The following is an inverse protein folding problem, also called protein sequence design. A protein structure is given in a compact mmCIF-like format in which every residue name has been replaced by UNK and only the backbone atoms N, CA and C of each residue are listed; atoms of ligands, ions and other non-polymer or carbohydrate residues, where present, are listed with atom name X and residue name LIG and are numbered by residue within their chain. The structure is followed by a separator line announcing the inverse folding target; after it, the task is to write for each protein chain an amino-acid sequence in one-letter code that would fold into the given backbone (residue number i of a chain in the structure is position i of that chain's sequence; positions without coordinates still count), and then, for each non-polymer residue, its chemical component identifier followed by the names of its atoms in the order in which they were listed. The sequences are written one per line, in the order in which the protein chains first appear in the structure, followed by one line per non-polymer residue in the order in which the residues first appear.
data_IF_436287034310
#
_entry.id   IF_436287034310
#
_cell.length_a   1.000
_cell.length_b   1.000
_cell.length_c   1.000
_cell.angle_alpha   90.00
_cell.angle_beta   90.00
_cell.angle_gamma   90.00
#
_symmetry.space_group_name_H-M   'P 1'
#
loop_
_entity.id
_entity.type
_entity.pdbx_description
1 polymer ?
#
# COMPACT_ATOMS: atom_id res chain seq x y z
N UNK A 1 32.94 5.50 6.00
CA UNK A 1 31.69 5.01 6.13
C UNK A 1 31.77 5.22 7.48
N UNK A 2 30.63 5.82 8.50
CA UNK A 2 30.31 5.91 9.90
C UNK A 2 29.74 5.23 10.38
N UNK A 3 29.62 4.33 11.15
CA UNK A 3 28.81 3.50 12.44
C UNK A 3 27.97 4.46 13.02
N UNK A 4 27.00 4.70 13.39
CA UNK A 4 26.62 5.29 14.52
C UNK A 4 25.18 4.84 14.80
N UNK A 5 25.09 4.60 16.47
CA UNK A 5 23.92 4.12 16.81
C UNK A 5 22.91 4.89 17.11
N UNK A 6 21.43 4.80 16.78
CA UNK A 6 20.50 5.99 17.78
C UNK A 6 19.23 6.35 16.23
N UNK A 7 18.63 7.43 16.63
CA UNK A 7 17.41 7.90 15.67
C UNK A 7 17.93 7.85 14.33
N UNK A 8 16.84 7.30 13.43
CA UNK A 8 17.24 7.24 12.23
C UNK A 8 16.86 8.89 11.35
N UNK A 9 18.01 8.84 10.49
CA UNK A 9 17.87 10.04 9.39
C UNK A 9 16.09 10.02 8.64
N UNK A 10 15.79 11.51 9.09
CA UNK A 10 14.94 11.32 8.11
C UNK A 10 14.97 12.86 6.75
N UNK A 11 14.28 12.41 5.39
CA UNK A 11 14.20 13.44 4.63
C UNK A 11 15.94 14.04 4.23
N UNK A 12 16.66 13.06 3.17
CA UNK A 12 17.84 13.48 2.64
C UNK A 12 17.76 13.52 1.06
N UNK A 13 18.68 13.92 0.32
CA UNK A 13 18.26 14.17 -1.17
C UNK A 13 19.23 12.42 -1.61
N UNK A 14 18.51 12.14 -2.05
CA UNK A 14 19.91 10.86 -2.49
C UNK A 14 20.64 11.48 -4.06
N UNK A 15 21.44 12.02 -4.02
CA UNK A 15 22.37 12.23 -5.12
C UNK A 15 22.34 10.49 -6.10
N UNK A 16 21.84 10.69 -6.88
CA UNK A 16 21.69 9.82 -7.55
C UNK A 16 23.15 9.48 -8.53
N UNK A 17 23.70 10.29 -8.75
CA UNK A 17 24.96 10.31 -9.78
C UNK A 17 26.08 9.98 -9.09
N UNK A 18 26.08 10.36 -7.94
CA UNK A 18 27.34 9.99 -7.21
C UNK A 18 27.25 9.00 -5.85
N UNK A 19 25.96 8.29 -6.41
CA UNK A 19 26.11 6.61 -5.32
C UNK A 19 27.20 6.01 -6.25
N UNK A 20 27.94 5.60 -4.40
CA UNK A 20 28.74 3.96 -4.85
C UNK A 20 28.40 3.15 -5.27
N UNK A 21 29.16 2.27 -5.28
CA UNK A 21 28.67 0.65 -5.32
C UNK A 21 27.57 -0.02 -4.48
N UNK A 22 28.14 0.16 -2.96
CA UNK A 22 27.35 -0.09 -2.06
C UNK A 22 25.76 0.34 -2.08
N UNK A 23 25.71 1.43 -2.46
CA UNK A 23 24.51 2.27 -2.13
C UNK A 23 23.73 1.78 -3.16
N UNK A 24 24.17 1.60 -4.43
CA UNK A 24 23.43 0.83 -5.37
C UNK A 24 22.71 -0.49 -5.45
N UNK A 25 23.20 -1.02 -4.55
CA UNK A 25 22.89 -2.50 -3.97
C UNK A 25 22.13 -2.61 -2.87
N UNK A 26 22.35 -1.93 -1.77
CA UNK A 26 21.38 -1.76 -1.06
C UNK A 26 20.24 -0.42 -1.22
N UNK A 27 20.11 0.14 -1.37
CA UNK A 27 19.35 1.39 -1.76
C UNK A 27 18.83 1.25 -3.34
N UNK A 28 17.74 0.26 -3.28
CA UNK A 28 17.15 -0.14 -4.13
C UNK A 28 16.49 1.52 -4.65
N UNK A 29 17.03 1.61 -5.70
CA UNK A 29 16.02 2.90 -6.12
C UNK A 29 14.62 2.68 -6.52
N UNK A 30 13.70 3.47 -5.38
CA UNK A 30 12.30 3.21 -5.08
C UNK A 30 11.81 3.67 -6.65
N UNK A 31 11.97 3.48 -7.72
CA UNK A 31 11.99 4.18 -9.10
C UNK A 31 12.33 3.55 -10.13
N UNK A 32 12.42 1.66 -9.90
CA UNK A 32 11.68 0.81 -11.24
C UNK A 32 10.24 1.42 -11.29
N UNK A 33 10.02 2.74 -12.22
CA UNK A 33 8.61 2.83 -12.70
C UNK A 33 7.65 2.02 -12.22
N UNK A 34 7.03 1.51 -12.21
CA UNK A 34 5.68 0.39 -12.03
C UNK A 34 5.05 0.44 -13.70
N UNK A 35 4.63 -0.36 -14.10
CA UNK A 35 4.31 -0.47 -15.57
C UNK A 35 2.79 0.01 -14.93
N UNK A 36 2.20 0.63 -16.30
CA UNK A 36 0.88 1.17 -16.32
C UNK A 36 -0.24 0.06 -15.40
N UNK A 37 -0.45 -0.84 -15.79
CA UNK A 37 -1.49 -2.12 -15.08
C UNK A 37 -0.86 -2.34 -13.76
N UNK A 38 0.05 -2.42 -13.61
CA UNK A 38 1.20 -2.74 -12.39
C UNK A 38 0.36 -1.52 -11.08
N UNK A 39 0.57 -0.30 -11.78
CA UNK A 39 0.38 0.74 -11.26
C UNK A 39 -0.68 1.14 -10.64
N UNK A 40 -1.70 0.76 -11.80
CA UNK A 40 -3.57 0.60 -11.55
C UNK A 40 -3.77 -0.41 -10.54
N UNK A 41 -3.20 -1.59 -11.06
CA UNK A 41 -3.58 -2.46 -9.56
C UNK A 41 -3.16 -2.25 -8.33
N UNK A 42 -2.04 -1.66 -7.48
CA UNK A 42 -1.31 -1.35 -6.46
C UNK A 42 -2.24 -0.55 -6.38
N UNK A 43 -2.51 0.72 -6.93
CA UNK A 43 -3.50 1.48 -6.21
C UNK A 43 -4.95 1.46 -5.99
N UNK A 44 -5.64 0.39 -6.72
CA UNK A 44 -7.08 -0.08 -6.45
C UNK A 44 -7.03 -1.12 -5.10
N UNK A 45 -5.40 -1.80 -5.45
CA UNK A 45 -5.57 -3.05 -4.09
C UNK A 45 -5.39 -2.48 -2.97
N UNK A 46 -4.51 -1.71 -2.83
CA UNK A 46 -4.01 -0.37 -1.29
C UNK A 46 -5.50 0.32 -1.01
N UNK A 47 -6.28 0.91 -1.70
CA UNK A 47 -7.52 1.75 -1.77
C UNK A 47 -8.66 0.43 -0.55
N UNK A 48 -8.51 0.11 0.23
CA UNK A 48 -9.38 -0.64 1.31
C UNK A 48 -10.59 -0.19 1.54
N UNK A 49 -10.41 1.58 1.54
CA UNK A 49 -11.89 2.14 1.94
C UNK A 49 -12.61 2.81 0.96
N UNK A 50 -12.57 2.31 -0.45
CA UNK A 50 -13.03 2.99 -1.63
C UNK A 50 -13.90 4.08 -1.70
N UNK A 51 -15.26 4.31 -0.56
CA UNK A 51 -16.64 4.98 -0.40
C UNK A 51 -17.06 5.24 0.49
N UNK A 52 -16.31 5.05 1.90
CA UNK A 52 -16.71 5.09 3.14
C UNK A 52 -16.89 6.90 3.77
N UNK A 53 -17.86 7.67 3.48
CA UNK A 53 -18.23 8.78 3.53
C UNK A 53 -19.22 8.64 4.75
N UNK A 54 -19.29 8.38 6.04
CA UNK A 54 -20.24 8.19 6.68
C UNK A 54 -19.47 8.79 8.24
N UNK A 55 -19.93 10.28 8.14
CA UNK A 55 -19.64 11.81 9.02
C UNK A 55 -20.48 11.11 10.25
N UNK A 56 -20.15 10.58 11.14
CA UNK A 56 -20.71 10.16 12.69
C UNK A 56 -20.30 8.62 13.00
N UNK A 57 -20.25 7.46 12.33
CA UNK A 57 -20.51 6.37 12.52
C UNK A 57 -18.65 5.74 13.55
N UNK A 58 -18.51 5.11 14.35
CA UNK A 58 -17.69 4.79 14.80
C UNK A 58 -16.58 3.77 14.13
N UNK A 59 -15.72 3.76 13.35
CA UNK A 59 -15.07 2.67 12.45
C UNK A 59 -14.35 1.57 12.39
N UNK A 60 -13.76 2.50 14.06
CA UNK A 60 -12.79 1.06 14.62
C UNK A 60 -13.41 1.08 15.98
N UNK A 61 -12.94 -0.15 16.63
CA UNK A 61 -13.33 -0.55 18.14
C UNK A 61 -11.62 -0.43 18.82
N UNK A 62 -11.62 0.58 19.96
CA UNK A 62 -10.28 0.10 20.85
C UNK A 62 -10.92 -0.30 21.62
N UNK A 63 -9.57 -1.40 22.02
CA UNK A 63 -10.08 -2.19 23.38
C UNK A 63 -8.58 -1.61 23.86
N UNK A 64 -8.53 -1.32 25.40
CA UNK A 64 -7.17 -1.33 25.94
C UNK A 64 -7.65 -0.96 27.10
N UNK A 65 -6.68 -1.55 27.98
CA UNK A 65 -6.58 -1.50 29.76
C UNK A 65 -5.66 0.10 30.24
N UNK A 66 -5.44 0.49 29.31
CA UNK A 66 -4.62 2.36 29.34
C UNK A 66 -5.05 3.06 28.69
N UNK A 67 -6.16 3.63 28.57
CA UNK A 67 -6.92 4.82 27.74
C UNK A 67 -6.11 5.63 27.06
N UNK A 68 -5.22 6.54 28.36
CA UNK A 68 -4.75 7.86 28.16
C UNK A 68 -3.48 7.65 27.46
N UNK A 69 -2.80 6.28 27.77
CA UNK A 69 -1.24 5.34 27.11
C UNK A 69 -2.37 5.49 25.23
N UNK A 70 -2.93 4.67 25.10
CA UNK A 70 -3.67 4.51 24.01
C UNK A 70 -3.54 5.76 23.35
N UNK A 71 -4.65 6.86 23.96
CA UNK A 71 -4.92 8.05 23.29
C UNK A 71 -3.56 8.56 22.93
N UNK A 72 -2.36 8.35 23.95
CA UNK A 72 -1.05 9.53 23.40
C UNK A 72 -0.57 8.26 22.61
N UNK A 73 -0.81 7.51 22.23
CA UNK A 73 0.28 6.67 20.80
C UNK A 73 -0.63 7.14 19.61
N UNK A 74 -1.99 7.21 19.48
CA UNK A 74 -2.83 7.57 18.74
C UNK A 74 -2.51 8.52 18.01
N UNK A 75 -2.71 9.65 19.08
CA UNK A 75 -3.18 11.17 18.91
C UNK A 75 -2.20 11.63 17.64
N UNK A 76 -1.11 11.28 17.75
CA UNK A 76 0.12 12.14 17.23
C UNK A 76 0.37 11.53 15.73
N UNK A 77 -0.16 10.28 15.63
CA UNK A 77 -0.04 10.11 13.96
C UNK A 77 -0.85 10.73 13.09
N UNK A 78 0.28 11.40 12.39
CA UNK A 78 -0.26 12.80 11.58
C UNK A 78 -1.13 12.17 10.53
N UNK A 79 -2.64 12.27 10.30
CA UNK A 79 -3.82 12.23 9.61
C UNK A 79 -3.42 13.19 8.19
N UNK A 80 -4.01 13.24 7.10
CA UNK A 80 -4.05 13.54 5.96
C UNK A 80 -4.96 15.20 5.81
N UNK A 81 -6.00 15.20 6.98
CA UNK A 81 -7.01 15.94 7.41
C UNK A 81 -7.34 16.62 8.60
N UNK A 82 -7.59 18.25 8.17
CA UNK A 82 -7.04 19.18 9.72
C UNK A 82 -8.47 18.79 10.54
N UNK A 83 -9.36 17.84 10.44
CA UNK A 83 -10.17 17.45 11.37
C UNK A 83 -9.80 16.18 11.87
N UNK A 84 -9.58 16.71 13.28
CA UNK A 84 -8.94 15.05 14.16
C UNK A 84 -9.74 14.04 14.68
N UNK A 85 -10.76 13.30 14.09
CA UNK A 85 -11.11 12.04 14.80
C UNK A 85 -10.46 11.38 15.26
N UNK A 86 -10.25 10.47 15.55
CA UNK A 86 -9.19 9.47 15.94
C UNK A 86 -9.32 7.92 14.83
N UNK A 87 -10.99 8.00 14.28
CA UNK A 87 -10.91 6.64 13.50
C UNK A 87 -10.50 7.65 11.98
N UNK A 88 -10.48 8.73 11.78
CA UNK A 88 -10.30 9.54 10.49
C UNK A 88 -8.46 9.24 10.54
N UNK A 89 -8.15 9.45 11.93
CA UNK A 89 -6.56 9.17 12.07
C UNK A 89 -6.00 7.80 11.77
N UNK A 90 -6.68 6.41 12.45
CA UNK A 90 -6.53 5.30 12.33
C UNK A 90 -7.12 4.88 10.42
N UNK A 91 -7.96 5.64 10.31
CA UNK A 91 -8.32 5.21 8.62
C UNK A 91 -7.22 5.33 7.77
N UNK A 92 -6.83 6.83 7.71
CA UNK A 92 -5.33 7.37 6.73
C UNK A 92 -4.13 6.93 7.35
N UNK A 93 -3.96 6.32 8.28
CA UNK A 93 -3.07 5.37 8.78
C UNK A 93 -2.88 4.07 7.98
N UNK A 94 -4.05 3.19 8.12
CA UNK A 94 -4.05 1.74 7.47
C UNK A 94 -4.44 2.04 5.95
N UNK A 95 -4.44 3.23 5.32
CA UNK A 95 -4.16 3.50 4.40
C UNK A 95 -2.70 3.41 3.37
N UNK A 96 -1.98 4.40 4.16
CA UNK A 96 -1.02 4.75 4.13
C UNK A 96 -0.09 3.26 3.74
N UNK A 97 -0.30 2.60 5.30
CA UNK A 97 0.18 1.28 5.30
C UNK A 97 -0.16 0.69 4.37
N UNK A 98 -1.10 0.29 4.02
CA UNK A 98 -1.45 -0.62 2.84
C UNK A 98 -0.83 -0.06 1.36
N UNK A 99 -0.86 1.22 1.08
CA UNK A 99 0.03 1.73 -0.02
C UNK A 99 1.35 1.43 0.17
N UNK A 100 2.63 1.22 1.47
CA UNK A 100 3.66 0.98 1.38
C UNK A 100 3.68 -0.27 1.26
N UNK A 101 2.72 -1.37 1.79
CA UNK A 101 3.05 -2.85 1.91
C UNK A 101 2.87 -3.47 0.54
N UNK A 102 1.88 -2.61 -0.11
CA UNK A 102 1.63 -3.37 -1.64
C UNK A 102 3.06 -3.17 -2.44
N UNK A 103 3.21 -1.89 -2.76
CA UNK A 103 4.33 -1.50 -3.12
C UNK A 103 5.86 -1.75 -2.93
N UNK A 104 5.90 -1.97 -0.92
CA UNK A 104 7.27 -2.38 -0.53
C UNK A 104 7.38 -3.76 -0.01
N UNK A 105 6.32 -3.75 -0.02
CA UNK A 105 6.13 -5.71 1.12
C UNK A 105 6.37 -5.17 2.34
N UNK A 106 6.98 -4.22 2.74
CA UNK A 106 6.85 -3.78 4.33
C UNK A 106 6.75 -2.27 4.37
N UNK A 107 6.76 -1.87 5.51
CA UNK A 107 6.29 -0.62 6.31
C UNK A 107 7.08 -0.24 7.42
N UNK A 108 7.63 0.60 7.76
CA UNK A 108 8.16 0.95 8.84
C UNK A 108 7.99 2.33 9.43
N UNK A 109 7.73 2.17 11.15
CA UNK A 109 7.51 3.61 11.20
C UNK A 109 8.61 4.10 12.37
N UNK A 110 9.23 4.61 13.14
CA UNK A 110 9.55 5.21 14.53
C UNK A 110 8.99 5.80 15.33
N UNK A 111 9.21 5.41 16.77
CA UNK A 111 8.70 5.97 17.75
C UNK A 111 9.45 7.75 18.02
N UNK A 112 9.27 8.55 18.40
CA UNK A 112 9.78 9.73 18.54
C UNK A 112 9.37 9.99 20.53
N UNK A 113 10.17 10.29 21.14
CA UNK A 113 9.78 11.08 22.62
C UNK A 113 9.87 12.54 22.30
N UNK A 114 8.82 13.32 22.18
CA UNK A 114 9.35 14.61 22.75
C UNK A 114 9.11 15.38 23.98
N UNK A 115 10.32 15.20 24.96
CA UNK A 115 10.51 15.66 26.32
C UNK A 115 9.92 16.78 26.64
N UNK A 116 9.99 17.77 25.60
CA UNK A 116 9.57 19.17 26.16
C UNK A 116 7.93 19.33 26.39
N UNK A 117 7.06 18.24 25.25
CA UNK A 117 5.91 18.17 25.46
C UNK A 117 4.91 17.21 25.97
N UNK A 118 6.10 16.21 26.33
CA UNK A 118 5.39 14.93 26.39
C UNK A 118 5.07 14.29 25.69
N UNK A 119 5.10 14.38 24.51
CA UNK A 119 4.06 13.44 23.50
C UNK A 119 5.15 12.77 22.97
N UNK A 120 4.14 11.79 22.16
CA UNK A 120 4.52 10.86 21.11
C UNK A 120 4.73 10.43 20.06
N UNK A 121 5.34 11.01 19.34
CA UNK A 121 5.28 10.96 17.69
C UNK A 121 5.68 10.01 16.92
N UNK A 122 4.70 8.63 16.16
CA UNK A 122 5.00 7.79 15.42
C UNK A 122 5.43 8.48 13.84
N UNK A 123 6.69 8.36 13.27
CA UNK A 123 6.69 8.68 11.69
C UNK A 123 7.57 8.07 11.10
N UNK A 124 6.94 8.10 9.59
CA UNK A 124 6.71 6.80 8.45
C UNK A 124 8.60 6.95 8.22
N UNK A 125 9.21 5.44 8.22
CA UNK A 125 10.65 5.48 7.83
C UNK A 125 10.64 4.81 6.07
N UNK A 126 11.54 5.58 5.11
CA UNK A 126 11.49 4.94 3.98
C UNK A 126 11.79 3.57 4.29
N UNK A 127 11.19 2.36 3.61
CA UNK A 127 11.67 1.11 3.92
C UNK A 127 12.95 0.89 2.35
N UNK A 128 12.88 1.08 1.63
CA UNK A 128 14.29 1.79 0.77
C UNK A 128 15.73 1.34 0.67
N UNK A 129 15.73 2.05 2.44
CA UNK A 129 17.27 2.31 2.52
C UNK A 129 17.40 1.61 4.53
N UNK A 130 16.57 0.58 4.64
CA UNK A 130 16.60 -0.35 5.59
C UNK A 130 16.40 -1.81 5.09
N UNK A 131 17.76 -2.16 6.00
CA UNK A 131 17.11 -3.75 6.22
C UNK A 131 17.77 -4.00 6.95
N UNK A 132 17.40 -5.49 7.60
CA UNK A 132 17.45 -6.21 8.51
C UNK A 132 18.91 -7.34 8.58
N UNK A 133 19.40 -7.09 9.39
CA UNK A 133 20.43 -8.29 9.86
C UNK A 133 19.91 -9.08 11.31
N UNK A 134 19.67 -10.35 10.98
CA UNK A 134 19.14 -11.46 12.32
C UNK A 134 18.21 -10.28 13.10
N UNK A 135 18.42 -9.66 14.28
CA UNK A 135 17.02 -8.76 14.76
C UNK A 135 17.58 -7.43 14.70
N UNK A 136 18.46 -6.80 14.13
CA UNK A 136 19.05 -5.55 14.52
C UNK A 136 18.91 -4.69 13.02
N UNK A 137 17.97 -3.92 13.16
CA UNK A 137 17.56 -2.87 11.69
C UNK A 137 18.49 -2.04 11.68
N UNK A 138 18.99 -1.83 10.28
CA UNK A 138 20.19 -1.20 9.80
C UNK A 138 19.33 -0.20 9.06
N UNK A 139 19.72 1.39 9.27
CA UNK A 139 19.21 2.27 7.92
C UNK A 139 20.85 2.59 7.20
N UNK A 140 21.18 2.72 5.96
CA UNK A 140 21.93 2.72 5.28
C UNK A 140 21.53 4.40 5.07
N UNK A 141 22.01 5.51 5.53
CA UNK A 141 21.95 6.76 5.15
C UNK A 141 23.11 6.97 4.23
N UNK A 142 23.34 7.06 2.57
CA UNK A 142 24.31 7.51 1.96
C UNK A 142 24.66 9.24 1.96
N UNK A 143 25.78 9.06 1.36
CA UNK A 143 26.89 10.43 1.29
C UNK A 143 25.57 11.84 0.67
N UNK A 144 25.51 12.28 1.57
CA UNK A 144 24.65 14.13 1.62
C UNK A 144 25.60 15.33 1.92
N UNK A 145 24.72 16.16 0.93
CA UNK A 145 25.52 17.45 1.98
C UNK A 145 24.53 17.91 3.04
N UNK A 146 25.33 18.38 4.26
CA UNK A 146 24.27 19.07 5.13
C UNK A 146 23.57 19.56 5.17
N UNK A 147 24.08 20.79 3.79
CA UNK A 147 22.53 21.71 3.54
C UNK A 147 22.53 21.78 2.07
N UNK A 148 20.83 21.69 1.54
CA UNK A 148 20.75 21.72 0.40
C UNK A 148 21.06 22.92 -0.84
N UNK A 149 21.59 23.95 0.10
CA UNK A 149 22.00 25.46 -1.06
C UNK A 149 23.11 26.30 -0.37
N UNK A 150 23.69 26.01 0.34
CA UNK A 150 24.85 26.46 0.25
C UNK A 150 26.61 25.69 -0.39
N UNK A 151 26.76 26.46 -1.11
CA UNK A 151 28.23 26.10 -1.93
C UNK A 151 28.92 25.61 -1.56
N UNK A 152 29.24 25.66 -0.30
CA UNK A 152 30.64 25.36 0.79
C UNK A 152 29.98 24.01 1.46
N UNK A 153 28.81 23.25 1.28
CA UNK A 153 28.14 22.25 2.20
C UNK A 153 29.02 21.32 2.46
N UNK A 154 29.15 21.06 3.48
CA UNK A 154 30.08 19.69 3.87
C UNK A 154 29.83 18.69 3.27
N UNK A 155 30.17 17.58 2.72
CA UNK A 155 29.64 16.45 2.07
C UNK A 155 29.59 15.32 2.90
N UNK A 156 28.81 15.03 3.76
CA UNK A 156 28.71 14.15 5.13
C UNK A 156 29.01 12.73 4.12
N UNK A 157 29.68 11.74 4.65
CA UNK A 157 29.99 10.63 4.45
C UNK A 157 28.59 9.55 4.75
N UNK A 158 29.18 8.57 4.12
CA UNK A 158 27.49 7.43 4.08
C UNK A 158 27.83 6.73 5.69
N UNK A 159 26.78 6.51 6.48
CA UNK A 159 26.46 6.22 7.12
C UNK A 159 25.57 4.89 8.03
N UNK A 160 25.99 3.94 8.14
CA UNK A 160 25.31 2.49 8.48
C UNK A 160 24.64 3.04 10.19
N UNK A 161 23.41 3.46 10.29
CA UNK A 161 22.63 3.85 11.32
C UNK A 161 21.62 2.34 11.87
N UNK A 162 22.66 2.06 13.59
CA UNK A 162 21.75 0.68 13.84
C UNK A 162 20.49 1.44 14.42
N UNK A 163 19.31 1.37 14.51
CA UNK A 163 18.24 1.79 14.77
C UNK A 163 17.63 0.97 16.05
N UNK A 164 17.20 1.92 17.11
CA UNK A 164 16.55 1.35 18.39
C UNK A 164 15.37 0.39 18.36
N UNK A 165 15.33 -0.47 18.53
CA UNK A 165 14.53 -1.99 18.27
C UNK A 165 13.37 -1.78 19.21
N UNK A 166 13.26 -1.29 20.34
CA UNK A 166 12.17 -0.80 20.81
C UNK A 166 11.16 0.03 20.06
N UNK A 167 11.48 0.85 19.61
CA UNK A 167 11.19 2.16 19.07
C UNK A 167 10.42 1.63 17.74
N UNK A 168 11.09 1.07 16.93
CA UNK A 168 10.72 0.19 15.98
C UNK A 168 9.30 -0.21 15.48
N UNK A 169 8.29 0.30 14.88
CA UNK A 169 7.65 -0.62 14.40
C UNK A 169 7.41 -1.23 12.97
N UNK A 170 7.11 -2.45 12.85
CA UNK A 170 7.62 -2.85 11.34
C UNK A 170 6.12 -3.69 11.25
N UNK A 171 5.55 -3.18 9.91
CA UNK A 171 4.22 -4.33 9.56
C UNK A 171 5.28 -4.97 7.93
N UNK A 172 4.38 -6.08 8.47
CA UNK A 172 4.52 -7.20 6.59
C UNK A 172 3.56 -7.55 6.15
N UNK A 173 4.03 -7.79 5.12
CA UNK A 173 2.34 -8.68 4.04
C UNK A 173 2.42 -10.04 4.79
N UNK A 174 0.94 -10.31 5.08
CA UNK A 174 1.05 -11.86 4.82
C UNK A 174 1.91 -12.69 4.01
N UNK A 175 1.91 -13.71 4.15
CA UNK A 175 2.37 -14.73 3.32
C UNK A 175 1.71 -15.07 2.06
N UNK A 176 0.75 -14.99 2.43
CA UNK A 176 -0.23 -15.34 0.92
C UNK A 176 -0.64 -14.54 0.57
N UNK A 177 -0.91 -13.19 1.23
CA UNK A 177 -1.22 -11.80 0.33
C UNK A 177 0.54 -11.31 -0.69
N UNK A 178 1.20 -11.86 0.12
CA UNK A 178 2.47 -11.42 -0.63
C UNK A 178 2.71 -12.41 -1.94
N UNK A 179 2.47 -13.33 -1.94
CA UNK A 179 2.41 -14.52 -3.21
C UNK A 179 1.50 -14.09 -4.03
N UNK A 180 0.04 -13.42 -3.77
CA UNK A 180 -0.52 -13.74 -4.55
C UNK A 180 -0.40 -12.05 -5.60
N UNK A 181 0.20 -10.76 -4.44
CA UNK A 181 0.93 -9.96 -5.31
C UNK A 181 1.94 -9.99 -6.25
N UNK A 182 3.03 -10.83 -5.56
CA UNK A 182 3.98 -11.32 -6.27
C UNK A 182 3.90 -11.90 -8.01
N UNK A 183 3.10 -12.79 -8.09
CA UNK A 183 2.33 -13.34 -8.94
C UNK A 183 1.56 -12.96 -10.05
N UNK A 184 0.67 -12.16 -9.17
CA UNK A 184 -0.44 -11.05 -10.00
C UNK A 184 0.60 -9.17 -10.97
N UNK A 185 1.83 -9.28 -10.21
CA UNK A 185 2.05 -7.96 -10.83
C UNK A 185 3.76 -8.50 -11.54
N UNK A 186 4.20 -9.78 -11.47
CA UNK A 186 4.92 -10.35 -12.75
C UNK A 186 4.02 -10.50 -13.77
N UNK A 187 2.90 -10.62 -13.97
CA UNK A 187 2.11 -11.04 -14.85
C UNK A 187 1.73 -9.29 -15.47
N UNK A 188 1.23 -8.63 -14.73
CA UNK A 188 1.15 -7.15 -15.32
C UNK A 188 2.11 -6.44 -15.67
N UNK A 189 3.66 -6.83 -14.93
CA UNK A 189 4.84 -6.20 -15.43
C UNK A 189 5.17 -6.95 -16.79
N UNK A 190 4.51 -8.04 -17.17
CA UNK A 190 5.21 -8.85 -18.73
C UNK A 190 3.91 -7.79 -19.64
N UNK A 191 2.82 -7.68 -19.16
CA UNK A 191 1.75 -6.90 -20.40
C UNK A 191 2.12 -5.50 -20.61
N UNK A 192 2.33 -4.82 -19.22
CA UNK A 192 3.00 -3.37 -19.54
C UNK A 192 4.15 -3.14 -20.54
N UNK A 193 5.21 -4.35 -20.73
CA UNK A 193 6.61 -3.91 -21.22
C UNK A 193 5.83 -4.16 -23.14
N UNK A 194 4.43 -4.05 -22.89
CA UNK A 194 3.79 -4.46 -24.55
C UNK A 194 2.96 -3.90 -24.75
N UNK A 195 2.50 -3.17 -23.82
CA UNK A 195 1.30 -1.70 -24.12
C UNK A 195 1.99 -0.80 -24.88
N UNK A 196 3.20 0.05 -24.94
CA UNK A 196 3.57 0.65 -25.72
C UNK A 196 4.03 0.18 -26.74
N UNK A 197 4.68 -0.70 -27.35
CA UNK A 197 4.78 -1.31 -28.48
C UNK A 197 3.91 -1.25 -29.45
N UNK A 198 2.74 -0.31 -29.49
CA UNK A 198 1.84 -0.03 -30.59
C UNK A 198 2.34 0.93 -31.78
N UNK A 199 3.03 1.40 -31.50
CA UNK A 199 4.55 2.55 -31.69
C UNK A 199 4.74 1.51 -32.97
N UNK A 200 5.95 0.69 -32.27
CA UNK A 200 6.25 -0.19 -33.44
C UNK A 200 5.55 -0.87 -34.70
N UNK A 201 4.48 -0.65 -34.46
CA UNK A 201 3.69 -1.30 -35.52
C UNK A 201 3.68 -0.22 -36.57
N UNK A 202 3.46 1.27 -36.60
CA UNK A 202 3.52 1.93 -37.21
C UNK A 202 4.84 1.67 -38.61
N UNK A 203 4.27 1.93 -39.89
CA UNK A 203 5.55 1.87 -40.65
C UNK A 203 6.20 3.27 -40.75
N UNK A 204 7.49 3.35 -40.76
CA UNK A 204 8.17 4.65 -40.77
C UNK A 204 8.11 5.81 -41.88
N UNK A 205 7.55 6.53 -42.27
CA UNK A 205 7.37 7.95 -43.26
C UNK A 205 8.93 7.61 -43.35
N UNK A 206 9.12 7.62 -44.95
CA UNK A 206 10.15 8.22 -45.68
C UNK A 206 10.28 8.98 -46.50
N UNK A 207 11.65 9.64 -46.99
CA UNK A 207 10.92 10.66 -48.12
C UNK A 207 10.47 10.42 -49.15
N UNK A 208 10.35 9.32 -49.65
CA UNK A 208 9.81 8.30 -50.94
C UNK A 208 8.37 8.02 -50.56
N UNK A 209 7.99 8.34 -49.05
CA UNK A 209 6.67 7.35 -49.04
C UNK A 209 6.56 8.22 -47.54
N UNK A 210 6.03 9.39 -47.35
CA UNK A 210 5.86 10.29 -46.49
C UNK A 210 4.35 9.69 -45.49
N UNK A 211 3.47 9.15 -46.39
CA UNK A 211 2.04 8.57 -45.60
C UNK A 211 1.97 6.88 -45.65
N UNK A 212 3.64 5.83 -45.40
CA UNK A 212 2.75 4.49 -45.02
C UNK A 212 1.42 4.49 -44.51
N UNK A 213 0.82 3.57 -45.56
CA UNK A 213 -0.19 2.89 -44.89
C UNK A 213 0.21 1.45 -44.24
N UNK A 214 -0.75 1.27 -42.85
CA UNK A 214 -0.42 -0.16 -42.53
C UNK A 214 -1.70 -1.05 -42.36
N UNK A 215 -0.69 -2.09 -42.86
CA UNK A 215 -2.01 -3.44 -42.74
C UNK A 215 -2.66 -3.82 -41.13
N UNK A 216 -1.84 -3.44 -40.48
CA UNK A 216 -2.07 -4.04 -39.12
C UNK A 216 -2.92 -3.63 -37.97
N UNK A 217 -4.03 -4.56 -37.78
CA UNK A 217 -5.63 -3.94 -37.08
C UNK A 217 -5.19 -4.13 -36.14
N UNK A 218 -5.20 -2.82 -35.44
CA UNK A 218 -5.12 -2.13 -34.43
C UNK A 218 -6.05 -2.65 -33.65
N UNK A 219 -6.85 -2.43 -33.71
CA UNK A 219 -8.60 -3.26 -33.15
C UNK A 219 -8.71 -4.45 -32.62
N UNK A 220 -8.12 -5.77 -33.10
CA UNK A 220 -7.48 -7.02 -32.92
C UNK A 220 -6.69 -6.48 -31.81
N UNK A 221 -5.75 -6.03 -31.61
CA UNK A 221 -4.56 -6.17 -31.04
C UNK A 221 -4.97 -5.63 -29.93
N UNK A 222 -5.49 -4.59 -29.56
CA UNK A 222 -6.33 -3.77 -28.13
C UNK A 222 -7.13 -4.89 -27.68
N UNK A 223 -7.81 -5.72 -28.15
CA UNK A 223 -9.37 -6.23 -27.72
C UNK A 223 -8.10 -7.79 -27.71
N UNK A 224 -7.08 -8.15 -28.46
CA UNK A 224 -6.60 -8.94 -27.16
C UNK A 224 -5.45 -8.91 -26.11
N UNK A 225 -4.96 -7.58 -26.12
CA UNK A 225 -4.31 -7.17 -24.83
C UNK A 225 -5.75 -7.32 -23.60
N UNK A 226 -6.16 -6.81 -23.78
CA UNK A 226 -8.00 -6.59 -22.94
C UNK A 226 -8.36 -7.95 -22.74
N UNK A 227 -8.25 -8.75 -23.66
CA UNK A 227 -8.12 -10.19 -23.08
C UNK A 227 -7.15 -10.91 -22.41
N UNK A 228 -5.94 -10.41 -22.68
CA UNK A 228 -4.40 -11.05 -21.82
C UNK A 228 -4.82 -10.61 -20.53
N UNK A 229 -4.90 -9.31 -20.30
CA UNK A 229 -5.51 -8.70 -19.05
C UNK A 229 -6.36 -9.03 -17.95
N UNK A 230 -7.39 -9.26 -18.89
CA UNK A 230 -8.49 -10.19 -18.31
C UNK A 230 -8.27 -11.89 -18.17
N UNK A 231 -7.61 -12.14 -18.12
CA UNK A 231 -7.14 -13.39 -18.11
C UNK A 231 -6.26 -13.53 -16.62
N UNK A 232 -5.60 -13.01 -17.10
CA UNK A 232 -4.15 -12.52 -15.65
C UNK A 232 -4.62 -12.30 -14.39
N UNK A 233 -5.60 -11.49 -14.46
CA UNK A 233 -6.36 -10.65 -13.29
C UNK A 233 -7.72 -11.58 -12.53
N UNK A 234 -7.56 -12.70 -12.88
CA UNK A 234 -9.06 -13.81 -12.68
C UNK A 234 -8.55 -14.55 -11.14
N UNK A 235 -7.29 -14.36 -10.92
CA UNK A 235 -7.26 -15.08 -9.69
C UNK A 235 -7.63 -13.74 -8.59
N UNK A 236 -6.76 -12.15 -8.70
CA UNK A 236 -6.87 -11.31 -7.86
C UNK A 236 -8.43 -10.51 -7.64
N UNK A 237 -9.03 -11.15 -9.06
CA UNK A 237 -10.57 -10.34 -9.31
C UNK A 237 -10.78 -8.96 -9.57
N UNK A 238 -9.27 -8.30 -10.00
CA UNK A 238 -9.28 -6.92 -10.54
C UNK A 238 -9.67 -6.96 -11.83
N UNK A 239 -10.11 -6.03 -12.05
CA UNK A 239 -10.94 -5.87 -13.19
C UNK A 239 -10.10 -4.92 -14.27
N UNK A 240 -9.54 -4.26 -13.95
CA UNK A 240 -8.65 -2.99 -14.73
C UNK A 240 -9.50 -1.79 -15.14
N UNK A 241 -10.15 -1.99 -13.96
CA UNK A 241 -11.29 -0.54 -14.16
C UNK A 241 -11.78 -0.12 -15.40
N UNK A 242 -11.90 -1.50 -16.06
CA UNK A 242 -13.03 -1.73 -17.09
C UNK A 242 -14.09 -2.18 -16.78
N UNK A 243 -15.37 -2.08 -17.06
CA UNK A 243 -16.34 -2.64 -16.80
C UNK A 243 -16.82 -2.68 -18.59
N UNK A 244 -16.57 -3.93 -19.46
CA UNK A 244 -17.24 -4.19 -20.38
C UNK A 244 -18.01 -5.73 -20.48
N UNK A 245 -19.60 -5.00 -20.17
CA UNK A 245 -20.95 -5.66 -20.94
C UNK A 245 -20.90 -6.60 -21.91
N UNK A 246 -19.61 -6.21 -22.44
CA UNK A 246 -20.18 -7.08 -24.01
C UNK A 246 -19.02 -8.30 -23.99
N UNK A 247 -17.83 -8.49 -22.99
CA UNK A 247 -17.06 -9.47 -22.94
C UNK A 247 -17.30 -10.70 -21.72
N UNK A 248 -17.95 -10.58 -21.10
CA UNK A 248 -18.47 -10.94 -19.97
C UNK A 248 -19.63 -10.64 -19.19
N UNK A 249 -20.25 -12.00 -18.32
CA UNK A 249 -21.75 -11.73 -17.96
C UNK A 249 -21.19 -11.48 -16.91
N UNK A 250 -22.23 -10.47 -16.28
CA UNK A 250 -22.20 -9.35 -14.89
C UNK A 250 -21.95 -10.66 -13.90
N UNK A 251 -22.77 -11.86 -13.67
CA UNK A 251 -22.41 -12.65 -12.60
C UNK A 251 -20.98 -13.31 -12.72
N UNK A 252 -20.31 -13.20 -13.77
CA UNK A 252 -18.91 -13.44 -13.80
C UNK A 252 -18.04 -11.93 -12.95
N UNK A 253 -18.34 -10.95 -13.24
CA UNK A 253 -18.01 -9.62 -13.20
C UNK A 253 -18.03 -9.45 -11.31
N UNK A 254 -19.33 -9.95 -10.91
CA UNK A 254 -19.31 -9.53 -9.48
C UNK A 254 -18.84 -10.91 -8.67
N UNK A 255 -18.52 -11.99 -9.23
CA UNK A 255 -17.46 -13.04 -8.27
C UNK A 255 -16.17 -12.19 -8.79
N UNK A 256 -15.86 -11.70 -9.08
CA UNK A 256 -14.57 -10.50 -9.72
C UNK A 256 -14.45 -10.10 -8.54
N UNK A 257 -15.52 -9.37 -8.30
CA UNK A 257 -15.49 -8.29 -7.43
C UNK A 257 -15.74 -8.35 -5.88
N UNK A 258 -16.20 -9.64 -5.82
CA UNK A 258 -16.46 -10.12 -4.30
C UNK A 258 -14.91 -10.76 -4.18
N UNK A 259 -13.85 -11.39 -5.01
CA UNK A 259 -13.19 -11.96 -4.93
C UNK A 259 -11.91 -10.90 -4.65
N UNK A 260 -11.82 -9.49 -5.28
CA UNK A 260 -11.04 -8.48 -4.98
C UNK A 260 -11.44 -7.67 -3.98
N UNK A 261 -12.51 -7.42 -3.61
CA UNK A 261 -13.03 -6.91 -2.23
C UNK A 261 -12.31 -7.84 -1.18
N UNK A 262 -12.85 -9.81 -0.81
CA UNK A 262 -12.03 -10.48 -0.17
C UNK A 262 -10.35 -10.19 0.29
N UNK A 263 -9.88 -9.72 -0.91
CA UNK A 263 -8.47 -9.29 -0.47
C UNK A 263 -7.91 -8.28 -0.17
N UNK A 264 -8.82 -7.12 -0.37
CA UNK A 264 -8.75 -5.83 0.84
C UNK A 264 -9.49 -5.89 1.97
N UNK A 265 -9.86 -6.38 2.10
CA UNK A 265 -10.69 -6.74 3.84
C UNK A 265 -9.58 -7.67 4.51
N UNK A 266 -8.82 -9.12 3.59
CA UNK A 266 -7.79 -9.53 4.80
C UNK A 266 -6.46 -8.51 4.61
N UNK A 267 -6.34 -7.82 3.99
CA UNK A 267 -5.13 -6.94 3.79
C UNK A 267 -5.11 -5.64 5.05
N UNK A 268 -7.04 -5.04 5.16
CA UNK A 268 -6.50 -4.02 6.50
C UNK A 268 -6.51 -5.27 7.74
N UNK A 269 -6.97 -6.31 7.65
CA UNK A 269 -7.28 -6.98 9.07
C UNK A 269 -6.32 -7.66 9.72
N UNK A 270 -5.14 -7.23 8.88
CA UNK A 270 -3.93 -7.97 9.15
C UNK A 270 -3.52 -6.84 9.03
N UNK A 271 -3.64 -5.26 8.74
CA UNK A 271 -2.65 -4.10 9.23
C UNK A 271 -3.16 -3.84 10.56
N UNK A 272 -4.65 -3.47 10.78
CA UNK A 272 -4.83 -3.38 11.86
C UNK A 272 -4.26 -4.16 13.24
N UNK A 273 -4.71 -5.89 12.70
CA UNK A 273 -4.08 -6.66 13.92
C UNK A 273 -2.53 -6.59 14.13
N UNK A 274 -1.68 -6.61 13.35
CA UNK A 274 -0.49 -6.03 13.14
C UNK A 274 -0.40 -4.50 14.13
N UNK A 275 -1.13 -3.70 13.61
CA UNK A 275 -0.19 -2.18 14.87
C UNK A 275 -0.89 -2.20 15.89
N UNK A 276 -2.06 -3.19 16.08
CA UNK A 276 -2.89 -3.61 17.88
C UNK A 276 -1.26 -4.44 18.88
N UNK A 277 -0.25 -4.83 17.83
CA UNK A 277 0.52 -6.21 18.40
C UNK A 277 1.51 -5.01 18.70
N UNK A 278 1.83 -3.88 17.80
CA UNK A 278 3.29 -3.65 17.30
C UNK A 278 2.88 -2.19 18.75
N UNK A 279 1.66 -1.75 18.71
CA UNK A 279 1.65 -0.67 19.90
C UNK A 279 1.70 -1.38 20.84
N UNK A 280 1.16 -2.26 21.27
CA UNK A 280 1.17 -2.67 22.40
C UNK A 280 2.34 -3.14 23.09
N UNK A 281 3.15 -3.67 21.79
CA UNK A 281 5.02 -4.04 22.46
C UNK A 281 5.50 -2.72 22.36
N UNK A 282 5.31 -1.23 22.23
CA UNK A 282 5.73 -0.24 22.48
C UNK A 282 5.03 0.08 23.87
N UNK A 283 4.06 0.17 23.94
CA UNK A 283 2.97 0.86 24.96
C UNK A 283 3.99 0.09 26.34
N UNK A 284 4.33 -1.43 25.86
CA UNK A 284 4.72 -1.88 27.06
C UNK A 284 5.97 -1.45 27.87
N UNK A 285 6.76 -0.51 27.29
CA UNK A 285 8.09 0.25 27.74
C UNK A 285 7.33 0.95 29.02
N UNK A 286 6.25 2.06 28.85
CA UNK A 286 5.68 2.90 29.39
C UNK A 286 5.02 1.73 30.62
N UNK A 287 3.98 0.75 30.46
CA UNK A 287 3.49 0.46 31.00
C UNK A 287 3.25 -1.44 31.12
N UNK A 288 3.98 -1.95 31.68
CA UNK A 288 4.43 -3.49 31.36
C UNK A 288 3.05 -4.63 31.06
N UNK A 289 2.04 -3.97 31.98
CA UNK A 289 0.78 -4.40 31.21
C UNK A 289 0.17 -4.36 30.34
N UNK A 290 0.31 -3.41 29.32
CA UNK A 290 -0.45 -2.87 28.49
C UNK A 290 -0.18 -3.22 27.70
N UNK A 291 -1.71 -3.25 27.36
CA UNK A 291 -2.75 -4.03 25.99
C UNK A 291 -3.72 -3.11 25.16
N UNK A 292 -3.13 -3.27 23.65
CA UNK A 292 -4.58 -2.39 22.90
C UNK A 292 -5.07 -3.59 21.58
N UNK A 293 -6.14 -3.58 21.12
CA UNK A 293 -6.59 -4.21 20.21
C UNK A 293 -7.42 -3.31 19.78
N UNK A 294 -7.24 -3.15 17.67
CA UNK A 294 -7.91 -2.12 17.25
C UNK A 294 -8.69 -3.39 16.26
N UNK A 295 -9.60 -2.98 16.40
CA UNK A 295 -10.84 -3.99 15.67
C UNK A 295 -11.64 -3.10 14.64
N UNK A 296 -12.25 -3.46 13.42
CA UNK A 296 -12.73 -2.95 12.63
C UNK A 296 -14.70 -3.39 13.19
N UNK A 297 -15.34 -1.83 13.65
CA UNK A 297 -16.64 -2.64 13.86
C UNK A 297 -17.47 -3.17 12.48
N UNK A 298 -18.74 -3.31 13.01
CA UNK A 298 -19.59 -3.93 12.24
C UNK A 298 -20.11 -2.95 11.23
N UNK A 299 -19.92 -1.48 11.26
CA UNK A 299 -20.01 -0.50 10.15
C UNK A 299 -19.45 -1.27 9.24
N UNK A 300 -18.46 -1.36 9.24
CA UNK A 300 -17.34 -1.71 7.96
C UNK A 300 -17.55 -2.92 7.44
N UNK A 301 -17.56 -3.16 6.32
CA UNK A 301 -17.42 -4.94 5.87
C UNK A 301 -16.38 -5.61 6.23
N UNK A 302 -16.86 -6.86 6.78
CA UNK A 302 -15.94 -8.02 7.24
C UNK A 302 -15.95 -9.23 6.13
N UNK A 303 -15.13 -9.91 6.20
CA UNK A 303 -15.24 -11.10 5.46
C UNK A 303 -16.03 -12.00 5.66
N UNK A 304 -16.80 -12.48 6.87
CA UNK A 304 -17.84 -13.18 7.27
C UNK A 304 -18.89 -12.78 6.44
N UNK A 305 -19.22 -11.64 5.99
CA UNK A 305 -20.58 -11.14 5.27
C UNK A 305 -20.37 -11.13 3.95
N UNK A 306 -19.06 -11.27 3.39
CA UNK A 306 -18.56 -10.91 2.45
C UNK A 306 -18.91 -12.53 1.91
N UNK A 307 -18.70 -13.33 2.95
CA UNK A 307 -18.66 -15.02 2.24
C UNK A 307 -20.19 -15.47 2.29
N UNK A 308 -20.76 -14.87 3.26
CA UNK A 308 -22.35 -14.99 2.99
C UNK A 308 -22.72 -14.75 2.03
N UNK A 309 -22.56 -13.39 1.68
CA UNK A 309 -23.40 -12.92 0.48
C UNK A 309 -22.33 -13.47 -0.97
N UNK A 310 -22.01 -14.50 -0.82
CA UNK A 310 -20.86 -15.30 -2.11
C UNK A 310 -21.69 -16.06 -2.11
N UNK A 311 -22.11 -17.06 -1.29
CA UNK A 311 -23.12 -17.93 -0.85
C UNK A 311 -24.12 -17.88 -1.52
N UNK A 312 -24.81 -16.42 -1.02
CA UNK A 312 -26.52 -16.18 -1.56
C UNK A 312 -26.33 -15.54 -3.16
N UNK A 313 -24.97 -14.61 -3.67
CA UNK A 313 -25.14 -14.99 -5.05
C UNK A 313 -25.20 -16.31 -5.94
N UNK A 314 -24.41 -17.10 -5.25
CA UNK A 314 -24.08 -18.76 -6.29
C UNK A 314 -25.38 -19.12 -5.91
N UNK A 315 -26.78 -19.07 -4.65
CA UNK A 315 -27.86 -19.55 -5.02
C UNK A 315 -28.55 -18.47 -5.85
N UNK A 316 -28.55 -17.23 -6.41
CA UNK A 316 -29.50 -16.68 -6.92
C UNK A 316 -30.71 -16.02 -5.80
N UNK A 317 -30.10 -15.72 -4.61
CA UNK A 317 -30.74 -14.99 -3.75
C UNK A 317 -30.41 -13.64 -3.79
N UNK A 318 -29.68 -12.76 -4.54
CA UNK A 318 -29.21 -11.67 -4.29
C UNK A 318 -29.18 -11.17 -5.39
N UNK A 319 -28.87 -9.76 -5.85
CA UNK A 319 -28.85 -9.06 -6.84
C UNK A 319 -27.74 -8.88 -7.48
N UNK A 320 -27.49 -8.28 -8.58
CA UNK A 320 -26.08 -7.34 -8.79
C UNK A 320 -25.53 -6.51 -8.01
N UNK A 321 -26.60 -5.49 -8.08
CA UNK A 321 -26.64 -4.60 -7.35
C UNK A 321 -26.77 -4.32 -5.75
N UNK A 322 -26.61 -5.51 -5.42
CA UNK A 322 -25.85 -6.13 -3.50
C UNK A 322 -25.25 -6.07 -3.87
N UNK A 323 -24.03 -6.83 -4.80
CA UNK A 323 -22.98 -7.56 -4.97
C UNK A 323 -21.98 -5.99 -5.10
N UNK A 324 -22.39 -5.09 -6.37
CA UNK A 324 -21.55 -3.94 -6.51
C UNK A 324 -21.59 -2.92 -5.17
N UNK A 325 -22.70 -2.90 -4.56
CA UNK A 325 -23.06 -1.80 -3.17
C UNK A 325 -22.23 -2.37 -1.76
N UNK A 326 -22.25 -3.82 -1.60
CA UNK A 326 -21.68 -4.12 -0.71
C UNK A 326 -19.84 -3.52 -1.11
N UNK A 327 -19.50 -4.23 -2.51
CA UNK A 327 -18.08 -4.04 -2.70
C UNK A 327 -17.37 -2.64 -2.48
N UNK A 328 -18.48 -1.79 -3.12
CA UNK A 328 -18.31 0.26 -3.37
C UNK A 328 -19.12 0.48 -2.21
N UNK A 329 -19.21 -0.16 -1.09
CA UNK A 329 -19.65 1.09 0.48
C UNK A 329 -20.48 2.07 0.17
N UNK A 330 -21.80 1.55 -1.11
CA UNK A 330 -22.30 2.61 -1.15
C UNK A 330 -23.66 2.54 -0.91
N UNK A 331 -24.68 1.62 0.02
CA UNK A 331 -25.66 1.82 0.68
C UNK A 331 -25.31 0.63 2.11
N UNK A 332 -25.21 1.15 2.94
CA UNK A 332 -25.55 0.25 4.18
C UNK A 332 -26.83 0.87 4.60
N UNK A 333 -27.96 1.26 4.46
CA UNK A 333 -29.17 1.63 4.65
C UNK A 333 -29.64 0.60 6.29
N UNK A 334 -29.01 1.11 7.38
CA UNK A 334 -29.44 -0.25 8.55
C UNK A 334 -31.23 -0.37 8.70
N UNK A 335 -31.36 -2.17 8.20
CA UNK A 335 -32.62 -2.01 8.48
C UNK A 335 -32.38 -2.68 9.98
#
# INVERSE_FOLDING_TARGET
MKFVKGQPVYHYHLDTENMGFLERIFIRPTREREGFYQRMFNEDFSNIFRSFNRRNETLFSLDSNDEALAEKLLGNVKGRHRRHCLDDNIRDWVEEIAQTLVGLKTAYYFLHEDTEKEELHIVPLSSGNLFQLLNICIQLVPKRQKERWASDAELLPTELRILETSKLIRLDLARTTKQLLLEQNRVLTALDKHKHDNTAFYPKATYENPLPQSDFDFRYWVDTQDKALYRATRNTGWTGRKQDYSKCSDFFDCYRLLRFKRNQLILRDNILFQLGKELTRIGQQYNTEFEIVISPTNVLPNVGELDKLKEQFSQEKVSFTDIIDFCYERERTAK
#
